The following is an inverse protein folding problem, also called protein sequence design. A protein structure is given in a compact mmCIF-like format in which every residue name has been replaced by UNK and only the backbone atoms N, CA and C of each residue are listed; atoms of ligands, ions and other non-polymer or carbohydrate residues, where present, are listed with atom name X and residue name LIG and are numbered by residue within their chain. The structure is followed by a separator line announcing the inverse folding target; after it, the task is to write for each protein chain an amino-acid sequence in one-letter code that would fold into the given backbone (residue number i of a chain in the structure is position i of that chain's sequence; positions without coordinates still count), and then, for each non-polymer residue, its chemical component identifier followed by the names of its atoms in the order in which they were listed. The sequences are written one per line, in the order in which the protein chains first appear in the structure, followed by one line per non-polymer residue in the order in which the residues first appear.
data_IF_402925849692
#
_entry.id   IF_402925849692
#
_cell.length_a   1.000
_cell.length_b   1.000
_cell.length_c   1.000
_cell.angle_alpha   90.00
_cell.angle_beta   90.00
_cell.angle_gamma   90.00
#
_symmetry.space_group_name_H-M   'P 1'
#
loop_
_entity.id
_entity.type
_entity.pdbx_description
1 polymer ?
#
# COMPACT_ATOMS: atom_id res chain seq x y z
N UNK A 1 -13.58 14.17 2.18
CA UNK A 1 -12.37 14.48 3.04
C UNK A 1 -11.64 13.24 2.58
N UNK A 2 -10.39 13.09 1.95
CA UNK A 2 -9.48 12.05 2.85
C UNK A 2 -8.96 11.99 3.49
N UNK A 3 -9.26 11.22 4.46
CA UNK A 3 -8.17 11.41 5.78
C UNK A 3 -6.84 10.89 5.84
N UNK A 4 -6.26 10.20 4.82
CA UNK A 4 -4.90 10.27 4.62
C UNK A 4 -4.18 11.51 3.47
N UNK A 5 -3.42 12.44 4.07
CA UNK A 5 -3.18 13.68 3.42
C UNK A 5 -1.71 13.99 4.48
N UNK A 6 -0.74 13.94 3.01
CA UNK A 6 0.97 14.65 3.87
C UNK A 6 1.16 15.26 2.74
N UNK A 7 1.97 16.75 3.07
CA UNK A 7 2.68 17.52 1.91
C UNK A 7 1.25 17.28 0.99
N UNK A 8 1.50 17.11 -0.35
CA UNK A 8 1.56 17.66 -1.84
C UNK A 8 0.56 15.88 -2.04
N UNK A 9 0.73 14.70 -1.08
CA UNK A 9 0.36 13.73 -1.26
C UNK A 9 -1.01 13.49 -0.53
N UNK A 10 -2.30 12.85 -1.32
CA UNK A 10 -3.24 12.31 -0.89
C UNK A 10 -3.11 11.18 -1.06
N UNK A 11 -3.77 9.67 -0.16
CA UNK A 11 -4.46 8.80 -0.11
C UNK A 11 -5.53 8.57 -0.26
N UNK A 12 -6.23 7.56 -0.94
CA UNK A 12 -7.69 7.38 -0.70
C UNK A 12 -7.58 5.52 -0.64
N UNK A 13 -8.76 4.67 0.09
CA UNK A 13 -8.97 3.38 0.20
C UNK A 13 -9.43 3.57 -1.28
N UNK A 14 -9.31 2.50 -1.90
CA UNK A 14 -9.41 1.80 -3.23
C UNK A 14 -10.69 0.66 -3.14
N UNK A 15 -11.84 0.43 -3.84
CA UNK A 15 -13.08 -0.48 -3.40
C UNK A 15 -11.86 -1.90 -4.02
N UNK A 16 -12.74 -2.76 -3.19
CA UNK A 16 -12.21 -4.41 -3.26
C UNK A 16 -13.07 -4.88 -4.22
N UNK A 17 -12.90 -4.52 -5.55
CA UNK A 17 -13.77 -5.32 -7.07
C UNK A 17 -13.67 -6.37 -7.10
N UNK A 18 -14.34 -7.37 -6.31
CA UNK A 18 -13.63 -9.02 -6.34
C UNK A 18 -11.82 -9.54 -5.93
N UNK A 19 -11.16 -8.64 -5.40
CA UNK A 19 -10.62 -8.86 -5.39
C UNK A 19 -10.14 -9.20 -4.02
N UNK A 20 -9.01 -9.84 -3.80
CA UNK A 20 -8.66 -10.32 -2.21
C UNK A 20 -7.70 -9.81 -2.15
N UNK A 21 -7.40 -8.22 -1.58
CA UNK A 21 -6.48 -7.12 -1.11
C UNK A 21 -7.26 -6.17 -0.81
N UNK A 22 -6.56 -5.63 0.34
CA UNK A 22 -6.91 -4.02 0.21
C UNK A 22 -5.56 -3.54 -0.26
N UNK A 23 -6.36 -1.97 -0.05
CA UNK A 23 -5.30 -1.13 -1.45
C UNK A 23 -5.66 0.46 -0.80
N UNK A 24 -4.57 1.47 -1.10
CA UNK A 24 -4.82 2.95 -1.33
C UNK A 24 -4.18 3.17 -2.24
N UNK A 25 -4.81 4.13 -2.70
CA UNK A 25 -4.43 5.01 -4.13
C UNK A 25 -3.36 6.20 -3.38
N UNK A 26 -2.42 6.60 -3.97
CA UNK A 26 -1.17 7.71 -3.57
C UNK A 26 -1.57 8.31 -5.03
N UNK A 27 -1.79 9.64 -4.48
CA UNK A 27 -2.56 10.72 -5.16
C UNK A 27 -1.09 11.69 -5.30
N UNK A 28 -0.81 12.50 -6.42
CA UNK A 28 0.10 13.63 -6.14
C UNK A 28 -0.36 14.82 -7.48
N UNK A 29 -0.76 15.86 -7.14
CA UNK A 29 -1.50 16.73 -7.95
C UNK A 29 -2.67 16.31 -8.70
N UNK A 30 -2.78 15.95 -9.96
CA UNK A 30 -4.02 15.74 -10.64
C UNK A 30 -3.68 14.50 -10.98
N UNK A 31 -2.96 13.68 -10.66
CA UNK A 31 -2.56 12.01 -10.82
C UNK A 31 -2.34 10.31 -9.97
N UNK A 32 -3.28 9.68 -10.14
CA UNK A 32 -2.64 8.66 -9.50
C UNK A 32 -0.85 8.13 -9.27
N UNK A 33 -0.33 8.26 -8.11
CA UNK A 33 1.09 7.80 -8.38
C UNK A 33 1.35 6.49 -8.30
N UNK A 34 0.96 5.94 -7.05
CA UNK A 34 0.53 5.13 -6.11
C UNK A 34 -0.35 3.99 -6.19
N UNK A 35 -0.70 3.05 -6.65
CA UNK A 35 -1.62 1.69 -6.04
C UNK A 35 -1.09 1.04 -5.14
N UNK A 36 -0.98 0.76 -3.78
CA UNK A 36 -0.20 0.18 -3.14
C UNK A 36 -1.26 -1.06 -2.09
N UNK A 37 -0.89 -2.35 -2.67
CA UNK A 37 -2.12 -3.38 -2.31
C UNK A 37 -1.27 -4.74 -1.12
N UNK A 38 -2.17 -4.33 -0.16
CA UNK A 38 -1.78 -5.89 0.48
C UNK A 38 -2.45 -7.29 0.32
N UNK A 39 -2.32 -7.83 0.06
CA UNK A 39 -3.00 -9.26 -0.11
C UNK A 39 -3.27 -10.31 0.79
N UNK A 40 -4.96 -10.43 0.79
CA UNK A 40 -5.69 -10.98 1.51
C UNK A 40 -5.25 -12.09 2.72
N UNK A 41 -3.95 -13.05 1.91
CA UNK A 41 -3.46 -13.48 2.51
C UNK A 41 -2.19 -13.33 3.64
N UNK A 42 -1.73 -12.22 3.11
CA UNK A 42 -1.33 -11.42 3.78
C UNK A 42 -1.78 -11.02 5.38
N UNK A 43 -3.37 -10.44 5.26
CA UNK A 43 -4.35 -10.10 5.99
C UNK A 43 -4.55 -10.91 6.88
N UNK A 44 -4.26 -12.05 6.51
CA UNK A 44 -4.98 -13.41 7.00
C UNK A 44 -3.95 -13.92 8.04
N UNK A 45 -3.01 -13.86 8.00
CA UNK A 45 -1.10 -14.11 8.57
C UNK A 45 -1.50 -12.74 9.90
N UNK A 46 -2.52 -12.28 10.33
CA UNK A 46 -2.45 -11.35 11.02
C UNK A 46 -0.83 -11.67 11.97
N UNK A 47 -0.99 -12.95 12.72
CA UNK A 47 -0.15 -13.07 13.66
C UNK A 47 1.35 -12.98 13.27
N UNK A 48 1.68 -13.28 12.00
CA UNK A 48 3.28 -13.01 11.64
C UNK A 48 3.47 -11.35 11.21
N UNK A 49 2.22 -10.83 10.19
CA UNK A 49 2.08 -9.78 9.87
C UNK A 49 2.20 -8.84 10.22
N UNK A 50 1.35 -8.55 11.71
CA UNK A 50 1.11 -7.90 12.21
C UNK A 50 -0.37 -6.73 11.88
N UNK A 51 -0.94 -6.93 10.34
CA UNK A 51 -1.81 -6.51 9.45
C UNK A 51 -2.87 -7.42 9.37
N UNK A 52 -4.08 -6.52 9.48
CA UNK A 52 -5.47 -6.72 9.70
C UNK A 52 -5.65 -5.84 8.83
N UNK A 53 -7.55 -6.44 8.04
CA UNK A 53 -8.57 -5.40 7.45
C UNK A 53 -8.69 -3.93 8.59
N UNK A 54 -8.45 -4.01 9.65
CA UNK A 54 -8.98 -2.60 10.70
C UNK A 54 -7.82 -1.74 10.85
N UNK A 55 -6.74 -2.22 10.05
CA UNK A 55 -5.43 -1.45 10.32
C UNK A 55 -4.37 -1.31 9.15
N UNK A 56 -5.12 -2.07 8.18
CA UNK A 56 -4.20 -2.05 6.38
C UNK A 56 -4.25 -0.55 6.12
N UNK A 57 -5.32 -0.01 5.77
CA UNK A 57 -5.30 1.44 5.37
C UNK A 57 -4.59 2.44 5.42
N UNK A 58 -4.45 2.35 7.29
CA UNK A 58 -3.37 3.27 7.77
C UNK A 58 -2.10 2.47 7.62
N UNK A 59 -1.67 1.24 8.06
CA UNK A 59 0.03 0.53 7.60
C UNK A 59 0.17 1.61 6.18
N UNK A 60 -0.67 0.98 5.09
CA UNK A 60 -0.50 0.86 3.29
C UNK A 60 0.08 2.14 3.61
N UNK A 61 -0.66 3.16 4.02
CA UNK A 61 -0.54 4.84 3.46
C UNK A 61 1.07 5.26 4.40
N UNK A 62 1.05 4.74 5.75
CA UNK A 62 2.33 4.86 6.36
C UNK A 62 3.69 4.32 5.44
N UNK A 63 3.66 2.98 4.92
CA UNK A 63 4.22 2.24 4.37
C UNK A 63 4.59 2.67 3.02
N UNK A 64 3.49 3.60 2.02
CA UNK A 64 4.26 4.27 1.09
C UNK A 64 4.66 5.32 1.17
N UNK A 65 4.40 6.47 2.46
CA UNK A 65 5.35 7.13 2.49
C UNK A 65 6.78 7.30 2.85
N UNK A 66 7.17 6.44 2.40
CA UNK A 66 8.29 5.69 3.41
C UNK A 66 9.53 5.49 2.18
N UNK A 67 8.67 5.60 0.94
CA UNK A 67 9.71 5.58 -0.30
C UNK A 67 8.68 6.37 -1.56
N UNK A 68 7.72 6.90 -1.17
CA UNK A 68 6.76 7.87 -2.15
C UNK A 68 7.77 8.72 -2.66
N UNK A 69 8.37 9.09 -2.44
CA UNK A 69 9.19 10.36 -2.73
C UNK A 69 10.20 9.44 -3.88
N UNK A 70 11.08 8.29 -3.66
CA UNK A 70 11.88 7.39 -4.83
C UNK A 70 10.90 7.13 -6.46
N UNK A 71 9.53 7.33 -5.76
CA UNK A 71 8.72 7.26 -7.48
C UNK A 71 8.81 8.11 -8.73
N UNK A 72 9.56 8.18 -9.67
CA UNK A 72 9.82 8.78 -11.05
C UNK A 72 8.56 9.17 -11.80
N UNK A 73 7.60 10.16 -10.75
CA UNK A 73 5.99 10.06 -11.42
C UNK A 73 5.13 9.14 -12.19
N UNK A 74 5.68 8.14 -12.26
CA UNK A 74 5.26 7.26 -13.13
C UNK A 74 4.70 6.42 -12.24
N UNK A 75 2.88 6.25 -12.80
CA UNK A 75 2.04 5.10 -11.91
C UNK A 75 2.68 3.65 -11.93
N UNK A 76 2.63 3.58 -10.68
CA UNK A 76 2.96 2.13 -10.24
C UNK A 76 1.99 1.20 -9.63
N UNK A 77 1.68 0.01 -9.80
CA UNK A 77 0.73 -0.81 -9.35
C UNK A 77 1.75 -2.06 -8.55
N UNK A 78 1.96 -1.91 -6.99
CA UNK A 78 2.51 -3.11 -6.20
C UNK A 78 1.88 -3.38 -5.23
N UNK A 79 2.47 -5.05 -5.28
CA UNK A 79 1.32 -5.76 -4.46
C UNK A 79 2.51 -6.51 -3.16
N UNK A 80 1.78 -6.40 -2.03
CA UNK A 80 2.61 -6.88 -1.02
C UNK A 80 1.88 -7.83 -0.60
N UNK A 81 2.89 -9.13 -0.59
CA UNK A 81 2.96 -10.85 0.10
C UNK A 81 2.75 -10.64 1.48
N UNK A 82 2.38 -11.66 1.72
CA UNK A 82 3.01 -12.16 3.40
C UNK A 82 4.20 -12.15 3.77
N UNK A 83 5.33 -12.58 2.51
CA UNK A 83 6.32 -12.71 3.20
C UNK A 83 6.99 -11.08 3.28
N UNK A 84 6.36 -9.98 2.65
CA UNK A 84 7.32 -9.20 2.26
C UNK A 84 6.84 -8.21 3.73
N UNK A 85 6.19 -8.98 4.88
CA UNK A 85 5.92 -8.13 5.92
C UNK A 85 6.16 -8.67 6.97
N UNK A 86 6.95 -8.72 7.89
CA UNK A 86 6.93 -9.08 9.48
C UNK A 86 6.82 -8.21 10.90
N UNK A 87 5.83 -8.32 11.33
CA UNK A 87 5.30 -7.58 12.70
C UNK A 87 5.15 -5.96 12.28
N UNK A 88 4.06 -6.03 11.71
CA UNK A 88 3.47 -4.46 11.22
C UNK A 88 4.90 -3.70 10.11
N UNK A 89 5.95 -4.44 9.84
CA UNK A 89 6.96 -3.53 9.14
C UNK A 89 7.26 -4.69 7.60
N UNK A 90 7.40 -3.72 6.23
CA UNK A 90 7.92 -4.20 5.04
C UNK A 90 9.34 -4.52 5.52
N UNK A 91 9.49 -5.24 5.14
CA UNK A 91 10.89 -5.83 4.66
C UNK A 91 11.86 -6.10 3.14
N UNK A 92 10.46 -6.74 2.56
CA UNK A 92 11.29 -6.23 0.75
C UNK A 92 11.64 -4.78 0.93
N UNK A 93 12.50 -4.90 0.09
CA UNK A 93 12.38 -3.05 -0.45
C UNK A 93 11.48 -2.94 -1.90
N UNK A 94 11.00 -1.49 -1.74
CA UNK A 94 10.00 -1.17 -2.30
C UNK A 94 10.13 -1.78 -4.10
N UNK A 95 11.52 -1.77 -4.74
CA UNK A 95 11.37 -2.02 -5.84
C UNK A 95 11.48 -3.55 -5.95
N UNK A 96 11.70 -4.06 -5.24
CA UNK A 96 11.48 -5.93 -5.09
C UNK A 96 9.88 -6.07 -5.08
N UNK A 97 9.44 -5.17 -4.95
CA UNK A 97 7.74 -5.86 -4.35
C UNK A 97 6.93 -6.28 -6.16
N UNK A 98 6.29 -6.93 -6.12
CA UNK A 98 5.52 -7.20 -7.00
C UNK A 98 4.88 -6.26 -7.67
N UNK A 99 4.74 -6.23 -8.66
CA UNK A 99 4.10 -5.27 -9.86
C UNK A 99 3.48 -6.04 -10.20
N UNK A 100 2.50 -4.93 -10.39
CA UNK A 100 0.42 -5.64 -11.29
C UNK A 100 0.55 -4.53 -12.42
N UNK A 101 0.00 -5.04 -13.49
CA UNK A 101 -0.44 -4.42 -14.77
C UNK A 101 -1.61 -3.83 -14.60
#
# INVERSE_FOLDING_TARGET
MSDFVYGEYCGEPLPRKGADYDSIGIYKENGLLLELRVSGTALAATEETGINHENSYEWLWKTALNFIEELDNEKKILQILPTDVRSGKLVTQWHELRVEE
#
